data_IF_672965038280
#
_entry.id   IF_672965038280
#
_cell.length_a   1.000
_cell.length_b   1.000
_cell.length_c   1.000
_cell.angle_alpha   90.00
_cell.angle_beta   90.00
_cell.angle_gamma   90.00
#
_symmetry.space_group_name_H-M   'P 1'
#
loop_
_entity.id
_entity.type
_entity.pdbx_description
1 polymer ?
#
# COMPACT_ATOMS: atom_id res chain seq x y z
N UNK A 1 -15.54 32.24 17.02
CA UNK A 1 -15.19 30.31 17.89
C UNK A 1 -14.96 29.58 17.21
N UNK A 2 -13.96 28.84 17.01
CA UNK A 2 -13.09 28.12 15.51
C UNK A 2 -12.61 26.37 16.57
N UNK A 3 -14.23 25.91 16.10
CA UNK A 3 -14.43 24.75 16.62
C UNK A 3 -14.00 23.52 15.34
N UNK A 4 -12.40 23.02 15.68
CA UNK A 4 -11.80 22.67 14.35
C UNK A 4 -11.87 20.95 14.81
N UNK A 5 -12.73 20.67 15.01
CA UNK A 5 -12.66 19.00 15.28
C UNK A 5 -12.33 18.29 13.73
N UNK A 6 -11.12 18.20 14.00
CA UNK A 6 -10.11 17.33 13.20
C UNK A 6 -9.86 15.36 13.41
N UNK A 7 -10.81 14.91 13.20
CA UNK A 7 -10.98 12.94 12.65
C UNK A 7 -11.45 12.84 11.81
N UNK A 8 -10.25 12.34 10.83
CA UNK A 8 -10.25 11.50 9.66
C UNK A 8 -9.37 11.03 10.15
N UNK A 9 -9.99 9.57 9.75
CA UNK A 9 -8.97 8.18 9.20
C UNK A 9 -9.46 7.37 8.00
N UNK A 10 -9.05 7.59 6.93
CA UNK A 10 -9.39 6.44 5.60
C UNK A 10 -8.43 5.71 5.45
N UNK A 11 -8.75 4.37 5.21
CA UNK A 11 -7.77 3.49 4.80
C UNK A 11 -8.40 2.21 3.73
N UNK A 12 -7.89 1.97 2.93
CA UNK A 12 -7.75 0.88 1.34
C UNK A 12 -7.58 1.18 0.50
N UNK A 13 -6.86 1.81 0.71
CA UNK A 13 -6.60 2.71 -1.10
C UNK A 13 -7.78 4.04 -1.13
N UNK A 14 -7.74 4.87 0.03
CA UNK A 14 -8.72 5.95 0.49
C UNK A 14 -9.71 4.94 -0.47
N UNK A 15 -10.33 4.29 0.30
CA UNK A 15 -12.03 3.23 -0.19
C UNK A 15 -11.61 3.04 -1.42
N UNK A 16 -10.88 2.41 -1.87
CA UNK A 16 -10.38 1.66 -3.50
C UNK A 16 -10.59 3.22 -4.44
N UNK A 17 -9.63 4.67 -4.66
CA UNK A 17 -9.94 5.55 -4.98
C UNK A 17 -11.48 5.87 -5.36
N UNK A 18 -12.05 5.49 -4.01
CA UNK A 18 -13.46 5.92 -3.68
C UNK A 18 -15.08 4.94 -4.92
N UNK A 19 -14.17 3.86 -5.56
CA UNK A 19 -15.30 3.09 -6.37
C UNK A 19 -14.23 3.02 -7.88
N UNK A 20 -13.22 3.73 -8.01
CA UNK A 20 -12.91 3.92 -9.72
C UNK A 20 -13.77 4.55 -9.93
N UNK A 21 -13.55 6.46 -10.27
CA UNK A 21 -14.47 7.59 -11.08
C UNK A 21 -15.07 7.11 -11.98
N UNK A 22 -16.73 6.44 -11.96
CA UNK A 22 -17.72 6.25 -13.00
C UNK A 22 -17.91 6.88 -14.25
N UNK A 23 -16.41 8.09 -14.73
CA UNK A 23 -16.39 9.31 -15.13
C UNK A 23 -15.09 9.45 -15.50
N UNK A 24 -14.35 8.76 -16.66
CA UNK A 24 -12.91 9.12 -16.95
C UNK A 24 -13.52 10.71 -17.59
N UNK A 25 -13.17 11.90 -16.93
CA UNK A 25 -12.59 12.87 -17.12
C UNK A 25 -10.86 13.28 -17.79
N UNK A 26 -10.87 13.10 -19.15
CA UNK A 26 -9.72 13.97 -19.71
C UNK A 26 -9.65 14.75 -19.05
N UNK A 27 -8.46 15.42 -17.95
CA UNK A 27 -8.08 15.99 -17.09
C UNK A 27 -6.54 16.18 -17.53
N UNK A 28 -5.80 16.88 -18.87
CA UNK A 28 -5.19 17.33 -18.75
C UNK A 28 -4.97 18.48 -18.16
N UNK A 29 -3.87 17.99 -17.16
CA UNK A 29 -2.79 19.56 -16.44
C UNK A 29 -1.67 18.55 -16.29
N UNK A 30 -0.43 19.56 -16.98
CA UNK A 30 0.53 19.40 -17.34
C UNK A 30 1.10 20.51 -16.34
N UNK A 31 1.92 19.72 -14.99
CA UNK A 31 2.61 20.51 -14.37
C UNK A 31 3.46 19.03 -13.63
N UNK A 32 4.54 18.81 -13.76
CA UNK A 32 5.29 17.69 -12.64
C UNK A 32 4.02 17.27 -12.02
N UNK A 33 3.01 16.42 -11.80
CA UNK A 33 2.35 15.97 -10.87
C UNK A 33 2.38 14.47 -10.80
N UNK A 34 2.68 13.82 -9.40
CA UNK A 34 3.17 12.52 -9.72
C UNK A 34 2.01 12.09 -9.66
N UNK A 35 1.97 11.23 -10.90
CA UNK A 35 0.18 10.60 -11.46
C UNK A 35 0.23 9.57 -10.56
N UNK A 36 -1.42 9.33 -10.17
CA UNK A 36 -2.21 8.65 -9.84
C UNK A 36 -2.37 7.55 -10.67
N UNK A 37 -2.67 6.45 -10.32
CA UNK A 37 -3.04 4.95 -11.52
C UNK A 37 -4.02 4.28 -11.10
N UNK A 38 -5.15 4.11 -11.25
CA UNK A 38 -6.31 2.90 -10.85
C UNK A 38 -6.41 2.32 -12.39
N UNK A 39 -6.66 0.60 -11.85
CA UNK A 39 -7.38 -0.45 -12.82
C UNK A 39 -8.32 -1.19 -12.17
N UNK A 40 -9.28 -2.01 -13.12
CA UNK A 40 -10.21 -3.05 -12.60
C UNK A 40 -9.72 -4.12 -13.64
N UNK A 41 -9.55 -5.40 -12.94
CA UNK A 41 -9.60 -6.56 -13.58
C UNK A 41 -7.98 -6.67 -14.36
N UNK A 42 -7.22 -5.80 -13.68
CA UNK A 42 -5.68 -5.53 -14.13
C UNK A 42 -5.03 -5.35 -13.15
N UNK A 43 -3.77 -5.57 -13.69
CA UNK A 43 -2.18 -5.45 -12.75
C UNK A 43 -1.98 -4.25 -13.19
N UNK A 44 -1.14 -3.76 -12.12
CA UNK A 44 -0.32 -2.16 -12.02
C UNK A 44 0.92 -2.62 -11.90
N UNK A 45 2.02 -2.41 -12.75
CA UNK A 45 3.49 -1.97 -12.68
C UNK A 45 3.71 -0.79 -12.51
N UNK A 46 4.48 -0.33 -11.57
CA UNK A 46 5.33 1.02 -11.26
C UNK A 46 6.49 0.44 -11.42
N UNK A 47 7.63 0.92 -12.49
CA UNK A 47 8.74 0.47 -13.09
C UNK A 47 9.69 1.46 -12.42
N UNK A 48 10.77 0.52 -12.35
CA UNK A 48 11.95 0.84 -11.76
C UNK A 48 12.37 2.96 -11.21
N UNK A 49 12.67 2.84 -10.37
CA UNK A 49 13.08 4.13 -9.73
C UNK A 49 12.13 5.45 -10.64
N UNK A 50 10.49 4.93 -10.63
CA UNK A 50 9.42 5.90 -11.21
C UNK A 50 9.05 6.39 -9.66
N UNK A 51 8.51 7.53 -9.86
CA UNK A 51 7.80 8.16 -9.34
C UNK A 51 6.68 8.30 -9.61
N UNK A 52 5.77 7.87 -8.97
CA UNK A 52 4.00 7.72 -8.71
C UNK A 52 3.39 8.27 -7.63
N UNK A 53 1.70 8.46 -7.75
CA UNK A 53 0.92 8.75 -6.27
C UNK A 53 0.40 7.31 -6.04
N UNK A 54 -1.03 7.93 -5.88
CA UNK A 54 -1.35 6.58 -5.06
C UNK A 54 -2.26 5.46 -6.84
N UNK A 55 -1.75 4.23 -6.61
CA UNK A 55 -1.90 3.56 -7.10
C UNK A 55 -3.10 2.25 -6.58
N UNK A 56 -4.38 1.91 -7.13
CA UNK A 56 -5.19 1.05 -6.59
C UNK A 56 -5.57 0.14 -7.56
N UNK A 57 -6.30 -0.96 -7.23
CA UNK A 57 -6.57 -2.38 -8.17
C UNK A 57 -7.50 -2.72 -7.75
N UNK A 58 -8.38 -3.01 -8.40
CA UNK A 58 -9.49 -4.58 -8.02
C UNK A 58 -9.78 -5.86 -9.06
N UNK A 59 -9.49 -6.89 -8.79
CA UNK A 59 -8.70 -8.19 -8.88
C UNK A 59 -7.92 -7.99 -9.84
N UNK A 60 -6.94 -7.48 -9.30
CA UNK A 60 -5.68 -7.33 -9.89
C UNK A 60 -4.39 -7.19 -8.89
N UNK A 61 -3.21 -7.51 -9.22
CA UNK A 61 -2.01 -7.43 -8.53
C UNK A 61 -1.15 -5.83 -8.78
N UNK A 62 -0.73 -5.52 -7.82
CA UNK A 62 0.20 -4.18 -7.74
C UNK A 62 1.72 -4.59 -7.68
N UNK A 63 2.51 -3.91 -8.40
CA UNK A 63 3.46 -4.50 -8.36
C UNK A 63 5.15 -2.91 -8.06
N UNK A 64 5.07 -2.73 -7.02
CA UNK A 64 6.39 -1.94 -6.82
C UNK A 64 7.47 -2.27 -7.49
N UNK A 65 8.47 -2.16 -8.23
CA UNK A 65 9.76 -2.45 -8.49
C UNK A 65 10.87 -1.63 -7.95
N UNK A 66 11.62 -2.35 -8.32
CA UNK A 66 12.99 -1.32 -7.24
C UNK A 66 13.50 -0.06 -7.44
N UNK A 67 13.71 0.65 -6.16
CA UNK A 67 14.06 1.89 -5.71
C UNK A 67 12.45 2.99 -6.31
N UNK A 68 11.15 2.47 -7.04
CA UNK A 68 10.31 3.03 -6.90
C UNK A 68 9.37 3.57 -5.98
N UNK A 69 9.17 4.57 -6.00
CA UNK A 69 8.54 5.56 -4.60
C UNK A 69 7.15 5.85 -5.20
N UNK A 70 6.24 5.46 -4.48
CA UNK A 70 5.05 5.30 -4.45
C UNK A 70 4.20 5.93 -3.36
N UNK A 71 2.84 6.95 -3.18
CA UNK A 71 2.31 7.22 -1.97
C UNK A 71 1.22 6.13 -1.27
N UNK A 72 0.24 6.22 -1.73
CA UNK A 72 -0.79 5.21 -1.15
C UNK A 72 -0.89 3.94 -2.39
N UNK A 73 -0.66 2.77 -1.90
CA UNK A 73 -0.92 1.25 -2.49
C UNK A 73 -2.18 0.68 -2.27
N UNK A 74 -3.11 0.27 -2.71
CA UNK A 74 -4.14 -0.98 -2.45
C UNK A 74 -4.54 -1.32 -3.59
N UNK A 75 -5.53 -2.69 -2.88
CA UNK A 75 -6.07 -3.40 -4.06
C UNK A 75 -6.71 -4.60 -3.02
N UNK A 76 -8.20 -4.75 -4.02
CA UNK A 76 -9.08 -5.83 -3.26
C UNK A 76 -9.08 -7.48 -4.21
N UNK A 77 -9.06 -8.32 -3.50
CA UNK A 77 -8.82 -9.78 -4.42
C UNK A 77 -7.32 -9.47 -4.97
N UNK A 78 -6.24 -8.93 -4.90
CA UNK A 78 -5.03 -8.80 -5.55
C UNK A 78 -4.33 -9.22 -4.52
N UNK A 79 -2.77 -9.36 -4.83
CA UNK A 79 -1.47 -9.25 -4.29
C UNK A 79 -0.92 -7.64 -4.27
N UNK A 80 -0.29 -7.51 -3.61
CA UNK A 80 1.01 -6.00 -3.88
C UNK A 80 2.54 -6.66 -3.39
N UNK A 81 3.12 -6.46 -4.20
CA UNK A 81 4.64 -6.85 -4.35
C UNK A 81 5.42 -5.71 -4.26
N UNK A 82 5.98 -5.50 -3.40
CA UNK A 82 6.93 -4.23 -3.26
C UNK A 82 8.30 -4.34 -3.17
N UNK A 83 9.31 -4.29 -3.90
CA UNK A 83 10.38 -4.79 -4.75
C UNK A 83 11.64 -4.35 -3.64
N UNK A 84 12.59 -4.44 -3.51
CA UNK A 84 13.82 -4.11 -3.05
C UNK A 84 13.80 -2.73 -3.01
N UNK A 85 14.84 -1.52 -2.08
CA UNK A 85 15.14 -0.48 -1.98
C UNK A 85 13.97 0.92 -2.66
N UNK A 86 12.76 0.50 -2.50
CA UNK A 86 11.90 1.26 -2.80
C UNK A 86 11.24 1.99 -1.84
N UNK A 87 10.77 3.15 -2.03
CA UNK A 87 10.19 3.97 -0.55
C UNK A 87 8.14 4.17 -0.89
N UNK A 88 7.47 3.97 -0.04
CA UNK A 88 5.88 4.19 -0.28
C UNK A 88 5.69 4.55 0.90
N UNK A 89 4.42 5.68 0.92
CA UNK A 89 3.48 6.14 2.06
C UNK A 89 3.13 4.77 3.09
N UNK A 90 2.02 3.98 2.58
CA UNK A 90 1.11 3.01 2.91
C UNK A 90 0.71 1.75 2.10
N UNK A 91 0.57 0.78 2.69
CA UNK A 91 0.17 -0.36 1.81
C UNK A 91 -1.04 -1.39 2.04
N UNK A 92 -1.91 -1.17 1.70
CA UNK A 92 -3.50 -1.82 2.16
C UNK A 92 -4.30 -3.26 0.91
N UNK A 93 -4.24 -4.48 1.36
CA UNK A 93 -5.31 -5.23 0.92
C UNK A 93 -6.33 -6.10 1.30
N UNK A 94 -7.50 -6.24 0.82
CA UNK A 94 -8.53 -7.27 0.89
C UNK A 94 -8.52 -8.28 0.28
N UNK A 95 -8.01 -9.02 0.92
CA UNK A 95 -8.53 -10.99 0.46
C UNK A 95 -7.32 -10.95 -0.67
N UNK A 96 -6.04 -10.03 0.11
CA UNK A 96 -4.60 -10.45 -0.87
C UNK A 96 -3.57 -10.24 0.05
N UNK A 97 -2.34 -10.89 -0.18
CA UNK A 97 -1.13 -10.43 0.25
C UNK A 97 -0.29 -8.75 0.07
N UNK A 98 0.83 -8.95 0.75
CA UNK A 98 1.50 -7.67 1.11
C UNK A 98 2.64 -8.43 0.89
N UNK A 99 3.86 -8.07 -0.18
CA UNK A 99 5.20 -8.79 -0.18
C UNK A 99 5.89 -7.96 -0.08
N UNK A 100 6.95 -7.57 0.92
CA UNK A 100 8.23 -6.40 0.79
C UNK A 100 9.40 -6.87 0.46
N UNK A 101 10.25 -6.35 -0.45
CA UNK A 101 11.34 -6.53 -0.63
C UNK A 101 12.44 -6.04 0.57
N UNK A 102 13.79 -6.16 -0.24
CA UNK A 102 15.02 -5.95 0.65
C UNK A 102 15.32 -4.45 1.38
N UNK A 103 15.59 -3.89 2.56
CA UNK A 103 15.70 -2.46 2.19
C UNK A 103 14.81 -1.40 1.99
N UNK A 104 13.62 -1.83 2.20
CA UNK A 104 12.10 -0.90 1.68
C UNK A 104 12.06 -0.01 3.09
N UNK A 105 11.34 1.25 2.54
CA UNK A 105 11.11 2.14 3.20
C UNK A 105 9.27 2.23 3.06
N UNK A 106 8.86 2.00 4.64
CA UNK A 106 7.45 2.15 4.78
C UNK A 106 7.16 3.47 5.52
N UNK A 107 7.45 4.97 4.69
CA UNK A 107 6.78 6.16 5.60
C UNK A 107 5.52 5.71 6.84
N UNK A 108 4.30 4.75 6.55
CA UNK A 108 3.50 4.60 7.58
C UNK A 108 3.18 3.02 7.57
N UNK A 109 1.64 2.89 7.08
CA UNK A 109 1.15 1.74 7.82
C UNK A 109 1.09 0.17 6.53
N UNK A 110 1.27 -0.81 7.14
CA UNK A 110 0.81 -2.11 6.15
C UNK A 110 -0.34 -3.15 6.61
N UNK A 111 -1.15 -2.97 5.87
CA UNK A 111 -2.51 -3.38 6.18
C UNK A 111 -2.93 -3.94 4.98
N UNK A 112 -3.85 -5.65 6.31
CA UNK A 112 -4.38 -6.33 5.15
C UNK A 112 -5.52 -6.80 5.64
N UNK A 113 -6.65 -7.52 5.03
CA UNK A 113 -8.07 -8.68 5.49
C UNK A 113 -7.79 -9.75 5.16
N UNK A 114 -8.08 -10.54 5.40
CA UNK A 114 -7.65 -12.11 5.00
C UNK A 114 -6.67 -12.26 4.14
N UNK A 115 -5.68 -11.82 4.43
CA UNK A 115 -4.13 -11.38 3.38
C UNK A 115 -3.12 -11.62 4.35
N UNK A 116 -1.64 -12.40 4.18
CA UNK A 116 -0.43 -12.27 5.16
C UNK A 116 0.17 -10.84 4.41
N UNK A 117 1.02 -10.30 5.55
CA UNK A 117 1.93 -9.61 5.11
C UNK A 117 3.62 -10.32 5.38
N UNK A 118 4.35 -9.83 4.94
CA UNK A 118 5.51 -10.69 4.55
C UNK A 118 6.88 -9.31 4.32
N UNK A 119 7.83 -9.27 5.14
CA UNK A 119 9.14 -8.42 5.02
C UNK A 119 10.16 -9.31 4.68
N UNK A 120 11.34 -8.75 3.78
CA UNK A 120 12.76 -8.78 4.14
C UNK A 120 13.84 -8.24 4.71
N UNK A 121 14.64 -8.47 4.98
CA UNK A 121 15.63 -7.63 5.72
C UNK A 121 15.65 -6.51 5.47
N UNK A 122 16.53 -5.18 6.20
CA UNK A 122 16.86 -3.68 5.65
C UNK A 122 14.66 -3.23 5.95
N UNK A 123 14.04 -3.76 5.66
CA UNK A 123 12.61 -3.14 5.50
C UNK A 123 12.35 -2.01 7.00
N UNK A 124 12.27 -0.91 6.74
CA UNK A 124 11.43 -0.04 7.75
C UNK A 124 10.36 0.70 7.63
N UNK A 125 9.30 0.41 8.73
CA UNK A 125 7.97 0.58 9.09
C UNK A 125 7.64 1.43 10.06
N UNK A 126 7.42 2.91 9.74
CA UNK A 126 7.52 4.02 10.47
C UNK A 126 6.06 3.87 11.92
N UNK A 127 4.80 3.31 10.89
CA UNK A 127 3.91 3.32 11.83
C UNK A 127 3.65 1.56 12.18
N UNK A 128 2.02 1.30 11.95
CA UNK A 128 2.47 -0.39 12.36
C UNK A 128 1.82 -1.03 11.26
N UNK A 129 1.95 -2.36 11.35
CA UNK A 129 1.53 -3.51 10.65
C UNK A 129 0.39 -4.14 11.26
N UNK A 130 -0.32 -4.48 10.18
CA UNK A 130 -1.66 -5.18 10.65
C UNK A 130 -2.44 -5.79 10.30
N UNK A 131 -3.18 -7.25 10.46
CA UNK A 131 -3.74 -7.88 9.95
C UNK A 131 -4.88 -8.77 10.66
N UNK A 132 -5.85 -9.13 9.75
CA UNK A 132 -6.79 -9.73 10.29
C UNK A 132 -7.17 -10.90 9.60
N UNK A 133 -7.09 -12.46 10.56
CA UNK A 133 -7.28 -13.51 9.38
C UNK A 133 -5.86 -14.09 9.17
N UNK A 134 -4.65 -12.92 9.09
CA UNK A 134 -3.15 -13.23 8.01
C UNK A 134 -2.76 -13.72 8.79
N UNK A 135 -1.44 -14.41 8.25
CA UNK A 135 -0.18 -14.27 8.74
C UNK A 135 1.36 -12.54 9.00
N UNK A 136 1.82 -12.55 9.44
CA UNK A 136 2.51 -11.54 9.75
C UNK A 136 3.83 -12.07 9.44
N UNK A 137 5.01 -11.77 9.06
CA UNK A 137 5.97 -12.27 8.98
C UNK A 137 7.20 -11.48 8.75
N UNK A 138 8.00 -10.61 10.21
CA UNK A 138 8.86 -9.72 9.75
C UNK A 138 10.23 -10.53 9.65
N UNK A 139 11.30 -9.95 8.59
CA UNK A 139 12.74 -10.45 8.81
C UNK A 139 13.39 -9.25 9.31
N UNK A 140 14.55 -8.99 10.35
CA UNK A 140 14.99 -8.01 10.44
C UNK A 140 14.32 -6.66 10.23
N UNK A 141 13.14 -6.85 10.48
CA UNK A 141 12.39 -5.07 9.86
C UNK A 141 12.30 -4.36 11.00
N UNK A 142 12.03 -3.20 10.99
CA UNK A 142 12.25 -2.11 12.09
C UNK A 142 10.92 -1.72 12.22
N UNK A 143 10.11 -1.69 13.37
CA UNK A 143 8.59 -1.23 13.00
C UNK A 143 8.79 0.03 14.61
N UNK A 144 8.05 0.88 13.91
CA UNK A 144 8.30 2.01 14.88
C UNK A 144 7.00 2.00 15.99
N UNK A 145 5.90 1.57 15.45
CA UNK A 145 4.95 1.10 16.30
C UNK A 145 4.68 -0.21 16.43
N UNK A 146 3.16 -0.18 16.68
CA UNK A 146 2.80 -1.86 16.84
C UNK A 146 2.54 -3.01 15.34
N UNK A 147 2.45 -4.16 15.49
CA UNK A 147 2.38 -5.26 14.78
C UNK A 147 0.92 -6.32 15.76
N UNK A 148 0.35 -6.18 15.11
CA UNK A 148 -1.09 -6.48 15.52
C UNK A 148 -1.94 -7.48 14.39
N UNK A 149 -2.57 -9.04 14.63
CA UNK A 149 -3.12 -9.25 14.19
C UNK A 149 -4.59 -9.85 15.06
N UNK A 150 -5.44 -10.04 13.79
CA UNK A 150 -6.97 -10.47 14.39
C UNK A 150 -6.98 -12.08 13.82
N UNK A 151 -7.03 -13.05 14.38
CA UNK A 151 -7.26 -14.73 14.18
C UNK A 151 -6.56 -15.03 12.93
N UNK A 152 -4.87 -14.58 13.22
CA UNK A 152 -3.77 -14.91 12.45
C UNK A 152 -2.23 -15.01 13.57
N UNK A 153 -1.11 -15.49 12.78
CA UNK A 153 0.21 -15.81 13.78
C UNK A 153 0.85 -14.82 13.34
N UNK A 154 1.59 -14.19 14.33
CA UNK A 154 3.20 -13.73 13.95
C UNK A 154 4.31 -14.35 14.22
N UNK A 155 5.32 -14.63 13.08
CA UNK A 155 6.74 -14.86 13.02
C UNK A 155 7.47 -13.85 13.05
#
# INVERSE_FOLDING_TARGET
MHTTNHTVRLGVASALAILLSSYLLDANADETEVQDISKINSGIRVEENKHVGNVSSVNGGIRIQRGAIASEIGTVNGGIDIEDDAEIDTAESVNGGIDVGENVTINGSLRTVSGGIKTNPGTVIRDHVVTVGGKIRLRNTVVGSDVQTSNGDIE
#
